data_IF_916701750812
#
_entry.id   IF_916701750812
#
_cell.length_a   1.000
_cell.length_b   1.000
_cell.length_c   1.000
_cell.angle_alpha   90.00
_cell.angle_beta   90.00
_cell.angle_gamma   90.00
#
_symmetry.space_group_name_H-M   'P 1'
#
loop_
_entity.id
_entity.type
_entity.pdbx_description
1 polymer ?
#
# COMPACT_ATOMS: atom_id res chain seq x y z
N UNK A 1 -12.99 9.84 -22.52
CA UNK A 1 -13.24 8.84 -21.04
C UNK A 1 -13.01 8.99 -19.66
N UNK A 2 -13.38 10.37 -19.32
CA UNK A 2 -13.80 10.53 -17.89
C UNK A 2 -14.83 10.47 -18.12
N UNK A 3 -15.74 10.63 -18.90
CA UNK A 3 -17.02 10.83 -18.83
C UNK A 3 -17.87 9.42 -18.14
N UNK A 4 -17.44 8.61 -19.10
CA UNK A 4 -18.12 7.12 -18.31
C UNK A 4 -17.31 6.55 -17.36
N UNK A 5 -15.86 7.03 -16.53
CA UNK A 5 -15.71 6.52 -15.75
C UNK A 5 -16.69 7.26 -14.37
N UNK A 6 -17.29 8.34 -14.64
CA UNK A 6 -18.01 9.26 -13.65
C UNK A 6 -19.40 8.44 -13.53
N UNK A 7 -19.69 8.27 -15.10
CA UNK A 7 -21.06 7.03 -14.86
C UNK A 7 -21.04 5.83 -14.43
N UNK A 8 -20.01 5.07 -14.41
CA UNK A 8 -19.79 3.80 -14.15
C UNK A 8 -19.84 4.08 -12.01
N UNK A 9 -19.35 5.10 -11.62
CA UNK A 9 -18.68 5.33 -10.48
C UNK A 9 -20.43 5.28 -9.64
N UNK A 10 -20.70 6.36 -10.49
CA UNK A 10 -21.93 6.48 -9.94
C UNK A 10 -23.35 5.25 -9.76
N UNK A 11 -23.18 4.55 -10.79
CA UNK A 11 -23.66 3.50 -11.23
C UNK A 11 -23.33 2.41 -9.69
N UNK A 12 -22.01 1.97 -9.68
CA UNK A 12 -21.75 1.37 -8.52
C UNK A 12 -22.37 1.78 -7.07
N UNK A 13 -21.88 2.84 -6.73
CA UNK A 13 -22.19 3.74 -5.71
C UNK A 13 -24.36 3.74 -5.41
N UNK A 14 -24.94 3.12 -6.47
CA UNK A 14 -26.07 2.94 -6.33
C UNK A 14 -26.79 1.72 -5.68
N UNK A 15 -25.87 1.02 -6.85
CA UNK A 15 -25.85 -0.68 -6.15
C UNK A 15 -25.07 -0.92 -5.18
N UNK A 16 -24.38 -0.38 -4.71
CA UNK A 16 -23.67 -0.59 -3.15
C UNK A 16 -24.63 -0.17 -2.35
N UNK A 17 -25.30 1.26 -2.34
CA UNK A 17 -26.66 1.43 -1.55
C UNK A 17 -27.91 0.85 -1.33
N UNK A 18 -28.12 0.13 -2.74
CA UNK A 18 -29.21 -1.03 -2.53
C UNK A 18 -28.89 -2.39 -2.26
N UNK A 19 -27.45 -2.39 -1.81
CA UNK A 19 -27.38 -3.82 -1.34
C UNK A 19 -27.07 -3.65 0.62
N UNK A 20 -26.79 -2.29 0.72
CA UNK A 20 -26.46 -1.88 2.21
C UNK A 20 -27.85 -1.84 2.48
N UNK A 21 -29.02 -1.68 2.11
CA UNK A 21 -30.40 -1.17 2.55
C UNK A 21 -31.15 -2.55 2.01
N UNK A 22 -30.94 -3.33 0.95
CA UNK A 22 -31.80 -4.79 0.94
C UNK A 22 -31.49 -5.54 2.26
N UNK A 23 -32.58 -6.04 3.21
CA UNK A 23 -32.84 -7.50 3.34
C UNK A 23 -31.82 -8.38 2.91
N UNK A 24 -30.56 -8.87 3.79
CA UNK A 24 -30.24 -10.45 3.56
C UNK A 24 -30.31 -11.46 3.90
N UNK A 25 -31.43 -12.20 3.15
CA UNK A 25 -32.02 -13.97 3.72
C UNK A 25 -30.95 -14.49 3.63
N UNK A 26 -30.13 -14.44 2.60
CA UNK A 26 -29.51 -15.73 2.37
C UNK A 26 -28.42 -16.57 3.25
N UNK A 27 -28.36 -17.94 3.74
CA UNK A 27 -27.92 -18.91 4.09
C UNK A 27 -26.62 -18.96 3.78
N UNK A 28 -26.31 -18.64 2.37
CA UNK A 28 -24.46 -18.82 1.92
C UNK A 28 -23.99 -17.99 2.72
N UNK A 29 -22.70 -18.54 3.22
CA UNK A 29 -21.42 -17.80 3.64
C UNK A 29 -20.57 -16.90 2.46
N UNK A 30 -20.30 -17.59 1.31
CA UNK A 30 -19.95 -16.59 0.41
C UNK A 30 -20.72 -15.55 0.06
N UNK A 31 -22.19 -15.62 0.06
CA UNK A 31 -22.62 -14.35 -0.18
C UNK A 31 -22.65 -13.26 1.07
N UNK A 32 -23.00 -13.82 2.21
CA UNK A 32 -22.74 -12.64 3.34
C UNK A 32 -21.66 -12.21 3.68
N UNK A 33 -20.50 -13.21 3.51
CA UNK A 33 -18.88 -12.28 3.69
C UNK A 33 -18.51 -11.66 2.23
N UNK A 34 -18.99 -11.86 1.15
CA UNK A 34 -18.85 -10.83 -0.24
C UNK A 34 -19.86 -9.38 0.30
N UNK A 35 -20.51 -9.65 0.42
CA UNK A 35 -21.63 -8.44 0.62
C UNK A 35 -20.29 -7.79 1.83
N UNK A 36 -20.52 -8.45 3.22
CA UNK A 36 -19.58 -7.84 3.82
C UNK A 36 -18.15 -7.12 3.66
N UNK A 37 -17.61 -7.98 2.60
CA UNK A 37 -16.55 -7.04 2.32
C UNK A 37 -16.67 -5.78 0.83
N UNK A 38 -17.38 -6.36 -0.02
CA UNK A 38 -18.05 -4.96 -0.54
C UNK A 38 -17.76 -4.19 0.00
N UNK A 39 -19.10 -3.72 1.10
CA UNK A 39 -19.88 -2.67 1.77
C UNK A 39 -18.34 -1.90 2.34
N UNK A 40 -17.80 -2.78 3.12
CA UNK A 40 -16.58 -2.66 4.27
C UNK A 40 -15.42 -1.69 3.23
N UNK A 41 -14.95 -2.44 1.80
CA UNK A 41 -14.24 -1.96 0.73
C UNK A 41 -14.61 -0.70 0.58
N UNK A 42 -15.71 -0.44 0.44
CA UNK A 42 -16.41 1.33 -0.05
C UNK A 42 -16.57 1.97 0.86
N UNK A 43 -16.19 1.65 2.38
CA UNK A 43 -16.52 2.93 3.76
C UNK A 43 -18.21 2.89 3.68
N UNK A 44 -18.47 1.57 3.64
CA UNK A 44 -19.77 1.59 4.26
C UNK A 44 -19.69 1.05 5.56
N UNK A 45 -20.53 1.41 6.37
CA UNK A 45 -19.75 -0.16 7.52
C UNK A 45 -21.02 -0.80 7.86
N UNK A 46 -20.92 -1.88 8.15
CA UNK A 46 -21.49 -3.15 8.55
C UNK A 46 -20.64 -4.10 9.58
N UNK A 47 -22.08 -4.14 10.58
CA UNK A 47 -21.31 -5.15 11.73
C UNK A 47 -21.03 -6.58 11.15
N UNK A 48 -20.16 -6.91 12.29
CA UNK A 48 -19.48 -8.25 12.50
C UNK A 48 -20.16 -9.19 12.84
N UNK A 49 -21.42 -9.16 13.28
CA UNK A 49 -22.97 -9.57 13.95
C UNK A 49 -23.34 -10.20 12.68
N UNK A 50 -23.39 -10.28 11.79
CA UNK A 50 -23.66 -10.87 9.94
C UNK A 50 -23.42 -12.13 10.15
N UNK A 51 -22.19 -12.33 10.49
CA UNK A 51 -21.58 -13.69 10.63
C UNK A 51 -22.28 -14.89 11.73
N UNK A 52 -23.08 -14.05 12.60
CA UNK A 52 -23.28 -14.68 14.11
C UNK A 52 -24.17 -15.95 13.63
N UNK A 53 -24.90 -15.93 12.51
CA UNK A 53 -26.20 -16.94 11.74
C UNK A 53 -25.35 -18.47 11.25
N UNK A 54 -23.87 -17.85 11.45
CA UNK A 54 -22.74 -19.41 11.07
C UNK A 54 -21.62 -20.06 12.43
N UNK A 55 -22.28 -19.48 13.52
CA UNK A 55 -21.84 -19.61 14.55
C UNK A 55 -22.63 -20.89 15.72
N UNK A 56 -21.99 -21.35 16.34
CA UNK A 56 -23.01 -22.41 17.44
C UNK A 56 -23.06 -21.46 18.75
N UNK A 57 -24.00 -21.62 19.38
CA UNK A 57 -24.42 -20.61 21.15
C UNK A 57 -22.89 -20.64 21.92
N UNK A 58 -21.88 -21.21 21.48
CA UNK A 58 -20.79 -21.07 22.17
C UNK A 58 -19.73 -19.88 21.78
N UNK A 59 -20.34 -19.53 20.22
CA UNK A 59 -19.75 -18.52 19.84
C UNK A 59 -18.85 -18.71 18.74
N UNK A 60 -18.33 -20.46 18.99
CA UNK A 60 -17.49 -21.02 17.30
C UNK A 60 -18.34 -20.47 16.86
N UNK A 61 -17.32 -21.08 15.40
CA UNK A 61 -17.53 -21.64 13.75
C UNK A 61 -18.19 -22.73 14.12
N UNK A 62 -19.31 -23.10 12.84
CA UNK A 62 -20.10 -24.06 12.75
C UNK A 62 -19.34 -25.22 12.17
N UNK A 63 -19.49 -26.66 12.08
CA UNK A 63 -18.87 -27.81 11.55
C UNK A 63 -19.63 -27.46 10.10
N UNK A 64 -20.67 -27.39 9.63
CA UNK A 64 -21.13 -27.37 8.75
C UNK A 64 -20.75 -26.51 7.46
N UNK A 65 -20.03 -25.20 7.65
CA UNK A 65 -19.30 -24.39 6.73
C UNK A 65 -18.29 -24.74 6.46
N UNK A 66 -17.39 -25.73 6.83
CA UNK A 66 -16.03 -26.64 6.71
C UNK A 66 -15.61 -27.14 5.41
N UNK A 67 -16.87 -27.45 4.89
CA UNK A 67 -17.10 -28.05 3.52
C UNK A 67 -17.26 -26.97 2.66
N UNK A 68 -17.18 -26.00 2.78
CA UNK A 68 -17.31 -25.10 1.71
C UNK A 68 -16.11 -24.32 1.42
N UNK A 69 -15.29 -24.74 0.70
CA UNK A 69 -14.23 -23.81 0.49
C UNK A 69 -14.20 -22.13 -0.63
N UNK A 70 -15.66 -22.06 -0.99
CA UNK A 70 -15.81 -20.49 -1.71
C UNK A 70 -16.20 -20.14 -0.40
N UNK A 71 -17.23 -20.23 -0.05
CA UNK A 71 -17.50 -19.82 1.34
C UNK A 71 -16.26 -19.13 2.77
N UNK A 72 -15.46 -20.06 2.86
CA UNK A 72 -14.59 -19.88 3.67
C UNK A 72 -13.55 -18.81 2.77
N UNK A 73 -12.94 -18.82 1.83
CA UNK A 73 -11.81 -18.27 1.19
C UNK A 73 -12.92 -16.55 1.17
N UNK A 74 -14.20 -16.13 1.10
CA UNK A 74 -14.72 -15.24 1.06
C UNK A 74 -15.12 -14.42 2.79
N UNK A 75 -15.20 -15.62 3.37
CA UNK A 75 -14.98 -15.20 5.33
C UNK A 75 -13.60 -14.84 5.26
N UNK A 76 -12.69 -15.02 5.04
CA UNK A 76 -11.10 -15.39 4.97
C UNK A 76 -11.20 -13.95 4.34
N UNK A 77 -11.23 -13.76 3.32
CA UNK A 77 -11.37 -12.02 2.97
C UNK A 77 -11.92 -11.21 2.91
N UNK A 78 -12.94 -11.18 3.96
CA UNK A 78 -14.09 -10.37 4.25
C UNK A 78 -13.31 -10.09 5.61
N UNK A 79 -12.79 -11.36 6.69
CA UNK A 79 -12.26 -10.56 7.70
C UNK A 79 -11.10 -10.02 8.15
N UNK A 80 -10.32 -10.08 6.58
CA UNK A 80 -9.21 -9.13 6.84
C UNK A 80 -9.67 -7.63 6.52
N UNK A 81 -10.94 -7.56 6.76
CA UNK A 81 -11.44 -5.80 6.40
C UNK A 81 -11.83 -5.76 8.27
N UNK A 82 -11.38 -6.51 9.67
CA UNK A 82 -11.50 -5.90 10.48
C UNK A 82 -10.76 -4.35 10.81
N UNK A 83 -11.80 -3.96 11.90
CA UNK A 83 -10.86 -3.05 12.82
C UNK A 83 -10.55 -2.91 14.06
N UNK A 84 -9.76 -2.38 14.89
CA UNK A 84 -9.51 -2.27 16.22
C UNK A 84 -10.92 -3.21 17.33
N UNK A 85 -10.67 -3.69 17.69
CA UNK A 85 -12.17 -3.79 18.89
C UNK A 85 -12.74 -5.23 18.38
N UNK A 86 -13.08 -5.78 16.84
CA UNK A 86 -13.10 -6.69 16.73
C UNK A 86 -12.97 -8.25 16.59
N UNK A 87 -12.95 -8.64 17.76
CA UNK A 87 -11.82 -9.60 17.79
C UNK A 87 -13.04 -11.01 17.08
N UNK A 88 -14.02 -11.04 16.78
CA UNK A 88 -14.73 -12.24 16.10
C UNK A 88 -14.25 -12.12 14.49
N UNK A 89 -13.94 -11.08 14.27
CA UNK A 89 -13.13 -11.45 12.91
C UNK A 89 -11.52 -11.71 13.20
N UNK A 90 -11.37 -11.81 13.99
CA UNK A 90 -10.05 -12.17 14.29
C UNK A 90 -9.62 -13.91 14.67
N UNK A 91 -11.15 -14.44 15.19
CA UNK A 91 -11.18 -15.77 15.15
C UNK A 91 -12.11 -16.44 13.92
N UNK A 92 -12.22 -15.48 13.03
CA UNK A 92 -13.23 -15.51 11.69
C UNK A 92 -11.76 -15.93 10.92
N UNK A 93 -10.65 -15.18 10.56
CA UNK A 93 -9.80 -15.02 10.18
C UNK A 93 -8.96 -16.24 9.76
N UNK A 94 -8.50 -17.10 11.85
CA UNK A 94 -8.03 -18.11 12.31
C UNK A 94 -8.70 -19.19 11.55
N UNK A 95 -10.00 -19.10 11.56
CA UNK A 95 -11.09 -20.06 11.35
C UNK A 95 -10.71 -20.52 10.12
N UNK A 96 -11.13 -19.67 9.46
CA UNK A 96 -11.27 -19.96 7.98
C UNK A 96 -9.47 -20.66 7.07
N UNK A 97 -8.40 -19.55 7.51
CA UNK A 97 -7.35 -19.97 7.07
C UNK A 97 -7.14 -20.93 7.43
N UNK A 98 -7.22 -21.95 8.78
CA UNK A 98 -6.86 -23.61 9.03
C UNK A 98 -7.82 -24.55 8.55
N UNK A 99 -8.64 -24.45 7.91
CA UNK A 99 -9.75 -25.11 7.15
C UNK A 99 -9.15 -25.13 5.85
N UNK A 100 -8.92 -23.60 4.75
CA UNK A 100 -8.14 -23.73 3.61
C UNK A 100 -6.96 -24.22 3.51
N UNK A 101 -6.62 -23.86 4.68
CA UNK A 101 -4.69 -24.79 4.70
C UNK A 101 -5.18 -26.52 4.40
N UNK A 102 -5.53 -26.84 5.12
CA UNK A 102 -6.32 -28.41 5.37
C UNK A 102 -7.06 -28.77 3.72
N UNK A 103 -7.46 -28.16 3.43
CA UNK A 103 -8.07 -28.61 1.59
C UNK A 103 -7.12 -27.82 0.87
N UNK A 104 -6.33 -27.43 0.90
CA UNK A 104 -6.01 -26.50 -0.41
C UNK A 104 -5.19 -27.68 -1.60
N UNK A 105 -4.28 -28.61 -1.00
CA UNK A 105 -4.01 -29.71 -1.90
C UNK A 105 -5.43 -30.48 -3.11
N UNK A 106 -6.30 -30.74 -2.17
CA UNK A 106 -7.78 -31.19 -2.84
C UNK A 106 -8.17 -30.01 -3.53
N UNK A 107 -8.05 -28.55 -3.97
CA UNK A 107 -8.96 -27.93 -4.69
C UNK A 107 -8.84 -27.82 -5.87
N UNK A 108 -9.99 -27.87 -7.29
CA UNK A 108 -9.24 -27.00 -8.41
C UNK A 108 -9.56 -26.34 -8.79
N UNK A 109 -8.59 -25.72 -10.21
CA UNK A 109 -8.71 -24.76 -10.52
C UNK A 109 -10.14 -24.33 -11.15
N UNK A 110 -10.38 -22.88 -10.79
CA UNK A 110 -9.18 -21.81 -10.62
C UNK A 110 -9.68 -21.76 -8.40
N UNK A 111 -10.13 -21.96 -8.03
CA UNK A 111 -10.07 -21.71 -6.87
C UNK A 111 -9.25 -22.34 -6.00
N UNK A 112 -8.62 -23.21 -6.57
CA UNK A 112 -7.51 -23.76 -5.60
C UNK A 112 -6.29 -22.32 -6.01
N UNK A 113 -6.23 -21.81 -7.03
CA UNK A 113 -5.39 -20.51 -7.59
C UNK A 113 -5.76 -19.45 -6.45
N UNK A 114 -7.03 -18.99 -6.41
CA UNK A 114 -7.62 -18.04 -5.44
C UNK A 114 -6.82 -17.91 -3.95
N UNK A 115 -7.05 -19.40 -3.67
CA UNK A 115 -7.13 -19.91 -2.54
C UNK A 115 -6.00 -19.60 -2.15
N UNK A 116 -4.50 -20.58 -2.41
CA UNK A 116 -3.53 -20.19 -2.37
C UNK A 116 -3.06 -18.39 -2.27
N UNK A 117 -3.27 -17.59 -3.65
CA UNK A 117 -2.89 -15.68 -3.33
C UNK A 117 -3.58 -15.46 -1.98
N UNK A 118 -4.41 -16.17 -1.78
CA UNK A 118 -5.67 -15.36 -0.73
C UNK A 118 -4.64 -15.97 0.77
N UNK A 119 -4.04 -16.73 0.75
CA UNK A 119 -3.12 -17.60 1.57
C UNK A 119 -2.16 -16.88 1.85
N UNK A 120 -1.34 -16.49 0.71
CA UNK A 120 -0.25 -15.84 0.88
C UNK A 120 -0.53 -14.08 1.25
N UNK A 121 -1.52 -13.26 0.35
CA UNK A 121 -1.65 -12.17 0.57
C UNK A 121 -3.37 -12.14 0.98
N UNK A 122 -4.20 -11.57 1.40
CA UNK A 122 -5.23 -11.54 1.63
C UNK A 122 -6.17 -10.45 0.57
N UNK A 123 -6.81 -10.47 -0.12
CA UNK A 123 -7.58 -9.64 -0.97
C UNK A 123 -7.78 -8.32 -1.08
N UNK A 124 -7.90 -7.62 0.36
CA UNK A 124 -8.08 -6.43 0.58
C UNK A 124 -6.88 -5.66 0.59
N UNK A 125 -5.58 -7.01 0.82
CA UNK A 125 -4.28 -6.06 0.89
C UNK A 125 -3.42 -6.13 -0.54
N UNK A 126 -4.41 -6.90 -1.40
CA UNK A 126 -3.61 -6.83 -2.90
C UNK A 126 -3.25 -5.37 -3.67
N UNK A 127 -2.70 -5.48 -4.90
CA UNK A 127 -2.32 -4.44 -5.45
C UNK A 127 -3.91 -5.17 -6.69
N UNK A 128 -4.79 -4.11 -6.51
CA UNK A 128 -5.48 -4.86 -7.24
C UNK A 128 -5.17 -4.68 -8.82
N UNK A 129 -4.30 -4.25 -9.50
CA UNK A 129 -4.16 -4.56 -11.10
C UNK A 129 -3.36 -5.59 -10.84
N UNK A 130 -2.68 -6.45 -9.85
CA UNK A 130 -2.06 -7.19 -10.19
C UNK A 130 -3.22 -8.35 -10.07
N UNK A 131 -3.75 -8.41 -8.86
CA UNK A 131 -4.87 -9.24 -8.87
C UNK A 131 -6.02 -9.21 -10.33
N UNK A 132 -6.32 -8.00 -10.61
CA UNK A 132 -7.26 -8.16 -11.91
C UNK A 132 -6.65 -8.73 -13.39
N UNK A 133 -5.01 -9.02 -13.32
CA UNK A 133 -4.51 -9.74 -13.87
C UNK A 133 -4.41 -11.19 -14.06
N UNK A 134 -4.63 -11.58 -12.97
CA UNK A 134 -4.79 -13.23 -12.43
C UNK A 134 -6.63 -13.33 -12.43
N UNK A 135 -7.32 -12.35 -12.18
CA UNK A 135 -8.60 -12.99 -12.37
C UNK A 135 -9.10 -12.80 -13.48
N UNK A 136 -8.73 -12.06 -14.32
CA UNK A 136 -8.92 -12.17 -16.26
C UNK A 136 -9.07 -13.70 -16.40
N UNK A 137 -7.84 -14.07 -16.27
CA UNK A 137 -7.11 -15.44 -16.77
C UNK A 137 -7.79 -16.50 -16.19
N UNK A 138 -8.41 -16.56 -15.12
CA UNK A 138 -9.40 -17.38 -14.03
C UNK A 138 -10.78 -17.18 -14.30
N UNK A 139 -11.37 -16.21 -14.83
CA UNK A 139 -12.46 -15.88 -15.13
C UNK A 139 -13.11 -16.59 -16.50
N UNK A 140 -12.49 -17.22 -16.89
CA UNK A 140 -12.67 -17.69 -18.27
C UNK A 140 -13.31 -19.20 -18.19
N UNK A 141 -12.71 -19.57 -16.74
CA UNK A 141 -12.98 -21.18 -16.48
C UNK A 141 -14.05 -21.10 -15.31
N UNK A 142 -14.75 -20.08 -14.99
CA UNK A 142 -15.33 -19.76 -13.83
C UNK A 142 -17.21 -20.37 -14.42
N UNK A 143 -17.96 -21.11 -13.97
CA UNK A 143 -19.22 -21.65 -14.15
C UNK A 143 -20.27 -20.06 -14.04
N UNK A 144 -20.54 -19.77 -15.54
CA UNK A 144 -21.83 -18.44 -15.91
C UNK A 144 -20.71 -17.69 -16.08
N UNK A 145 -19.36 -17.23 -16.39
CA UNK A 145 -18.50 -16.39 -17.09
C UNK A 145 -19.57 -15.36 -18.28
N UNK A 146 -19.43 -14.11 -18.17
CA UNK A 146 -19.70 -13.35 -19.27
C UNK A 146 -18.79 -13.28 -20.21
N UNK A 147 -18.95 -13.85 -21.39
CA UNK A 147 -17.87 -13.54 -23.00
C UNK A 147 -17.21 -12.19 -22.76
N UNK A 148 -18.57 -11.22 -22.98
CA UNK A 148 -18.40 -9.60 -23.64
C UNK A 148 -18.34 -8.98 -22.23
N UNK A 149 -18.35 -9.27 -20.86
CA UNK A 149 -17.53 -8.94 -19.73
C UNK A 149 -16.00 -9.47 -19.89
N UNK A 150 -15.63 -10.89 -20.23
CA UNK A 150 -14.48 -10.70 -20.11
C UNK A 150 -13.63 -9.93 -21.32
N UNK A 151 -14.18 -10.12 -22.45
CA UNK A 151 -13.37 -9.31 -23.49
C UNK A 151 -13.22 -7.85 -23.39
N UNK A 152 -14.14 -7.14 -22.75
CA UNK A 152 -13.80 -6.06 -22.47
C UNK A 152 -12.80 -5.68 -21.32
N UNK A 153 -12.94 -6.58 -20.34
CA UNK A 153 -11.97 -6.26 -19.28
C UNK A 153 -10.58 -6.59 -19.50
N UNK A 154 -10.40 -7.44 -20.94
CA UNK A 154 -9.25 -7.58 -21.34
C UNK A 154 -8.69 -6.51 -22.24
N UNK A 155 -9.84 -5.85 -22.61
CA UNK A 155 -9.29 -4.66 -23.87
C UNK A 155 -8.91 -3.60 -22.64
N UNK A 156 -9.93 -3.32 -21.87
CA UNK A 156 -9.44 -2.54 -21.01
C UNK A 156 -7.82 -2.40 -20.26
N UNK A 157 -7.66 -3.66 -19.99
CA UNK A 157 -6.55 -4.03 -19.24
C UNK A 157 -5.43 -3.90 -20.03
N UNK A 158 -5.68 -4.58 -21.47
CA UNK A 158 -4.58 -3.95 -22.52
C UNK A 158 -4.32 -2.66 -22.61
N UNK A 159 -5.25 -1.62 -23.20
CA UNK A 159 -5.19 -0.35 -23.33
C UNK A 159 -4.55 0.77 -21.77
N UNK A 160 -5.23 0.35 -21.02
CA UNK A 160 -4.17 1.22 -19.84
C UNK A 160 -2.76 0.27 -19.61
N UNK A 161 -2.64 -0.89 -19.90
CA UNK A 161 -0.82 -1.20 -20.03
C UNK A 161 -0.19 -0.29 -20.69
N UNK A 162 -0.70 -0.14 -21.97
CA UNK A 162 -0.02 0.83 -23.08
C UNK A 162 0.33 2.10 -22.82
N UNK A 163 -0.98 2.60 -21.97
CA UNK A 163 -0.42 3.57 -21.39
C UNK A 163 -0.02 4.00 -19.96
N UNK A 164 0.16 3.01 -19.57
CA UNK A 164 1.50 2.56 -18.81
C UNK A 164 2.36 2.66 -18.81
N UNK A 165 2.70 1.75 -19.84
CA UNK A 165 4.60 1.42 -20.76
C UNK A 165 4.66 2.77 -20.90
N UNK A 166 3.97 3.76 -21.61
CA UNK A 166 4.42 4.84 -22.02
C UNK A 166 5.09 5.95 -21.16
N UNK A 167 3.79 5.86 -20.23
CA UNK A 167 4.46 6.76 -18.59
C UNK A 167 5.87 5.80 -18.26
N UNK A 168 6.03 4.95 -18.03
CA UNK A 168 7.40 4.51 -17.74
C UNK A 168 8.37 4.54 -18.62
N UNK A 169 8.12 4.49 -19.89
CA UNK A 169 9.17 4.99 -20.69
C UNK A 169 9.83 6.37 -20.11
N UNK A 170 8.19 7.09 -20.40
CA UNK A 170 9.25 8.65 -20.10
C UNK A 170 9.48 8.67 -18.72
N UNK A 171 9.36 8.35 -17.38
CA UNK A 171 9.91 8.32 -16.54
C UNK A 171 11.38 7.67 -16.11
N UNK A 172 11.50 6.21 -16.94
CA UNK A 172 12.56 6.04 -17.07
C UNK A 172 14.07 6.85 -17.78
N UNK A 173 13.46 6.96 -18.60
CA UNK A 173 14.29 8.24 -19.49
C UNK A 173 14.61 9.38 -18.68
N UNK A 174 13.67 10.06 -18.12
CA UNK A 174 13.83 11.50 -17.01
C UNK A 174 15.52 11.26 -16.10
N UNK A 175 14.57 9.66 -15.32
CA UNK A 175 15.25 9.24 -14.47
C UNK A 175 17.48 9.08 -14.96
N UNK A 176 17.20 8.28 -16.03
CA UNK A 176 18.41 8.38 -16.63
C UNK A 176 19.51 9.40 -16.68
N UNK A 177 18.22 10.71 -17.41
CA UNK A 177 18.76 11.69 -17.72
C UNK A 177 19.36 12.82 -16.54
N UNK A 178 18.74 12.22 -15.16
CA UNK A 178 19.13 13.42 -13.97
C UNK A 178 19.94 12.42 -13.44
N UNK A 179 20.60 11.32 -13.79
CA UNK A 179 21.57 10.38 -13.03
C UNK A 179 22.76 10.98 -13.85
N UNK A 180 22.39 11.09 -15.27
CA UNK A 180 23.75 11.11 -16.20
C UNK A 180 24.45 12.77 -15.74
N UNK A 181 23.17 13.72 -15.29
CA UNK A 181 23.19 15.34 -15.11
C UNK A 181 24.05 14.72 -13.97
N UNK A 182 23.38 14.87 -12.97
CA UNK A 182 24.24 14.55 -11.44
C UNK A 182 25.65 14.06 -11.29
N UNK A 183 26.06 13.11 -12.01
CA UNK A 183 27.08 12.75 -12.57
C UNK A 183 27.60 11.59 -11.60
N UNK A 184 26.35 10.78 -11.01
CA UNK A 184 25.87 9.91 -9.73
C UNK A 184 26.40 8.37 -10.24
N UNK A 185 27.67 7.72 -9.95
CA UNK A 185 27.49 6.85 -10.38
C UNK A 185 27.53 5.67 -9.10
N UNK A 186 27.66 6.73 -7.73
CA UNK A 186 27.61 6.61 -6.25
C UNK A 186 26.40 6.36 -5.44
N UNK A 187 25.05 6.30 -6.23
CA UNK A 187 23.84 7.42 -6.05
C UNK A 187 23.60 6.87 -4.71
N UNK A 188 23.40 6.24 -3.37
CA UNK A 188 22.87 5.26 -2.80
C UNK A 188 23.94 5.92 -1.30
N UNK A 189 24.88 5.67 -1.14
CA UNK A 189 25.84 6.03 0.24
C UNK A 189 25.66 7.50 -0.36
N UNK A 190 26.19 8.73 -1.55
CA UNK A 190 25.92 9.65 -1.02
C UNK A 190 24.93 10.11 -1.03
N UNK A 191 23.85 9.88 -1.46
CA UNK A 191 22.52 10.20 -1.47
C UNK A 191 22.42 10.73 0.22
N UNK A 192 22.62 9.65 1.02
CA UNK A 192 22.34 9.97 1.87
C UNK A 192 23.73 11.20 3.15
N UNK A 193 25.07 11.32 2.57
CA UNK A 193 25.45 12.60 2.56
C UNK A 193 24.74 13.89 2.46
N UNK A 194 23.96 13.80 0.71
CA UNK A 194 23.82 14.92 -0.12
C UNK A 194 22.54 15.07 1.07
N UNK A 195 21.86 14.44 1.75
CA UNK A 195 20.65 14.62 2.64
C UNK A 195 20.73 15.41 4.11
N UNK A 196 22.34 14.41 4.30
CA UNK A 196 22.90 14.88 5.59
C UNK A 196 23.91 16.60 5.31
N UNK A 197 24.19 16.74 4.41
CA UNK A 197 24.48 17.85 3.88
C UNK A 197 23.84 19.29 3.75
N UNK A 198 23.34 18.55 3.08
CA UNK A 198 22.15 19.91 2.46
C UNK A 198 20.65 20.09 3.62
N UNK A 199 20.82 19.45 4.38
CA UNK A 199 19.93 19.32 5.32
C UNK A 199 20.18 20.32 6.69
N UNK A 200 21.43 20.14 6.88
CA UNK A 200 22.35 21.27 7.85
C UNK A 200 22.14 22.33 7.05
N UNK A 201 22.30 22.57 5.65
CA UNK A 201 22.35 24.29 4.76
C UNK A 201 21.12 25.00 4.30
N UNK A 202 20.09 24.66 4.99
CA UNK A 202 18.82 25.29 4.82
C UNK A 202 17.86 24.15 3.82
N UNK A 203 17.93 22.82 3.47
CA UNK A 203 17.51 21.84 2.73
C UNK A 203 15.80 21.84 4.02
N UNK A 204 15.71 22.30 4.73
CA UNK A 204 14.23 22.03 5.34
C UNK A 204 13.54 22.91 4.51
N UNK A 205 14.02 24.44 4.39
CA UNK A 205 13.75 25.82 4.15
C UNK A 205 13.58 25.63 2.34
N UNK A 206 14.36 24.64 1.90
CA UNK A 206 14.75 25.05 0.41
C UNK A 206 15.07 26.53 -0.08
N UNK A 207 15.85 26.71 0.54
CA UNK A 207 16.48 27.99 0.38
C UNK A 207 17.54 28.08 -0.77
N UNK A 208 17.32 28.79 -2.00
CA UNK A 208 18.48 28.97 -2.85
C UNK A 208 19.60 29.52 -2.42
N UNK A 209 19.93 30.24 -1.53
CA UNK A 209 21.25 30.87 -1.01
C UNK A 209 21.85 29.60 -0.45
N UNK A 210 21.18 28.94 0.26
CA UNK A 210 22.00 27.76 1.09
C UNK A 210 22.95 26.82 -0.52
N UNK A 211 22.95 26.67 -1.67
CA UNK A 211 23.23 26.38 -2.89
C UNK A 211 24.82 26.41 -2.59
N UNK A 212 25.01 28.06 -2.20
CA UNK A 212 26.87 28.50 -1.91
C UNK A 212 27.50 27.67 -0.83
N UNK A 213 27.14 27.14 0.01
CA UNK A 213 27.40 26.30 1.32
C UNK A 213 27.22 24.87 1.31
N UNK A 214 26.92 24.44 -0.15
CA UNK A 214 27.29 22.69 -0.80
C UNK A 214 28.49 22.59 -1.36
N UNK A 215 29.00 21.37 -1.26
CA UNK A 215 30.05 20.87 -2.01
C UNK A 215 29.53 20.81 -3.51
N UNK A 216 30.69 20.89 -4.16
CA UNK A 216 29.94 20.90 -5.65
C UNK A 216 29.41 19.78 -6.74
N UNK A 217 29.58 18.40 -5.85
CA UNK A 217 28.50 17.61 -5.58
C UNK A 217 27.53 17.43 -5.41
N UNK A 218 27.20 18.76 -4.52
CA UNK A 218 25.76 18.24 -3.98
C UNK A 218 25.09 19.38 -4.34
N UNK A 219 25.75 20.54 -4.98
CA UNK A 219 25.32 21.69 -5.70
C UNK A 219 24.61 21.38 -6.23
N UNK A 220 24.50 20.52 -7.48
CA UNK A 220 23.66 20.15 -8.94
C UNK A 220 22.86 19.15 -8.99
N UNK A 221 22.68 18.45 -7.51
CA UNK A 221 21.87 17.69 -7.16
C UNK A 221 20.31 18.99 -6.62
N UNK A 222 21.05 19.65 -5.61
CA UNK A 222 20.10 20.36 -4.97
C UNK A 222 19.32 21.59 -5.89
N UNK A 223 20.56 21.76 -6.80
CA UNK A 223 19.72 23.05 -7.96
C UNK A 223 18.56 21.99 -8.81
N UNK A 224 19.07 20.88 -9.18
CA UNK A 224 17.79 20.24 -9.43
C UNK A 224 16.72 19.99 -9.27
N UNK A 225 16.60 19.76 -7.73
CA UNK A 225 15.63 19.38 -6.46
C UNK A 225 14.79 20.91 -6.67
N UNK A 226 15.54 21.78 -6.45
CA UNK A 226 14.85 23.16 -6.90
C UNK A 226 14.17 23.48 -8.28
N UNK A 227 14.63 23.24 -9.09
CA UNK A 227 14.55 23.64 -10.53
C UNK A 227 13.07 22.53 -10.81
N UNK A 228 12.91 21.16 -10.13
CA UNK A 228 11.53 20.46 -10.08
C UNK A 228 10.62 21.21 -9.67
N UNK A 229 10.67 22.01 -8.45
CA UNK A 229 9.69 22.65 -7.68
C UNK A 229 9.21 23.54 -8.48
N UNK A 230 9.97 24.46 -9.29
CA UNK A 230 10.10 25.71 -9.68
C UNK A 230 9.31 25.51 -11.09
N UNK A 231 9.41 23.84 -12.02
CA UNK A 231 8.77 24.10 -12.96
C UNK A 231 7.63 23.81 -12.49
N UNK A 232 7.28 23.27 -12.17
CA UNK A 232 6.04 22.85 -11.27
C UNK A 232 4.70 23.88 -10.91
N UNK A 233 5.92 25.14 -10.34
CA UNK A 233 5.07 26.08 -9.86
C UNK A 233 4.77 26.85 -11.66
N UNK A 234 5.37 26.74 -12.97
CA UNK A 234 5.53 27.58 -14.04
C UNK A 234 3.97 26.89 -15.05
N UNK A 235 4.22 25.94 -15.43
CA UNK A 235 3.62 25.41 -16.71
C UNK A 235 2.46 23.85 -16.96
N UNK A 236 2.81 23.48 -15.77
CA UNK A 236 2.41 21.82 -16.05
C UNK A 236 1.02 21.50 -14.63
N UNK A 237 1.18 22.68 -14.00
CA UNK A 237 0.01 22.61 -13.23
C UNK A 237 -1.17 23.93 -13.18
N UNK A 238 -2.38 23.53 -13.43
CA UNK A 238 -3.41 24.96 -13.07
C UNK A 238 -3.81 25.47 -11.98
N UNK A 239 -3.14 24.86 -10.86
CA UNK A 239 -3.13 25.37 -9.59
C UNK A 239 -2.07 25.31 -8.56
N UNK A 240 -1.31 26.39 -8.54
CA UNK A 240 -0.08 26.71 -7.94
C UNK A 240 -0.22 26.14 -6.20
N UNK A 241 -0.80 25.81 -5.74
CA UNK A 241 -1.58 25.18 -4.14
C UNK A 241 -0.98 23.79 -3.94
N UNK A 242 -1.50 22.60 -5.36
CA UNK A 242 -0.88 21.69 -5.10
C UNK A 242 0.46 21.52 -5.04
N UNK A 243 1.55 22.30 -5.34
CA UNK A 243 3.02 22.13 -5.55
C UNK A 243 3.42 22.71 -4.02
N UNK A 244 2.86 24.01 -3.60
CA UNK A 244 2.90 24.15 -2.09
C UNK A 244 3.43 23.26 -1.42
N UNK A 245 2.10 22.29 -1.35
CA UNK A 245 1.72 21.22 -0.36
C UNK A 245 2.85 20.06 -0.85
N UNK A 246 3.09 19.86 -1.82
CA UNK A 246 4.31 18.71 -1.88
C UNK A 246 5.66 19.25 -1.35
N UNK A 247 5.93 20.62 -1.20
CA UNK A 247 6.95 21.10 -1.10
C UNK A 247 6.91 21.21 0.75
N UNK A 248 5.96 21.51 1.38
CA UNK A 248 5.90 21.47 2.56
C UNK A 248 5.67 20.15 3.26
N UNK A 249 5.66 19.01 2.25
CA UNK A 249 5.35 17.66 2.79
C UNK A 249 6.68 16.85 2.53
N UNK A 250 7.56 16.99 1.31
CA UNK A 250 9.08 17.09 1.17
C UNK A 250 10.27 17.48 2.18
N UNK A 251 9.87 19.10 2.96
CA UNK A 251 10.79 19.55 3.92
C UNK A 251 10.33 19.03 4.98
N UNK A 252 8.88 18.61 5.55
CA UNK A 252 8.61 17.42 6.61
C UNK A 252 9.70 16.58 6.63
N UNK A 253 9.45 15.76 5.47
CA UNK A 253 10.41 14.12 4.91
C UNK A 253 11.52 14.47 5.44
N UNK A 254 12.38 15.53 4.51
CA UNK A 254 14.53 15.90 5.18
C UNK A 254 14.06 15.88 6.49
N UNK A 255 13.45 16.29 6.93
CA UNK A 255 13.55 16.69 8.75
C UNK A 255 13.64 15.09 9.42
N UNK A 256 12.25 14.49 8.75
CA UNK A 256 12.92 12.92 9.39
C UNK A 256 13.86 12.28 9.41
N UNK A 257 14.45 12.65 7.83
CA UNK A 257 15.72 11.85 7.37
C UNK A 257 16.70 12.28 7.83
N UNK A 258 16.92 13.90 7.90
CA UNK A 258 17.95 14.14 9.19
C UNK A 258 18.26 14.17 10.25
N UNK A 259 16.75 13.97 11.33
CA UNK A 259 17.17 13.17 12.33
C UNK A 259 17.59 11.84 12.42
N UNK A 260 16.85 11.23 11.53
CA UNK A 260 17.57 9.58 11.54
C UNK A 260 19.27 9.24 11.19
N UNK A 261 19.57 10.30 10.00
CA UNK A 261 21.20 10.38 10.43
C UNK A 261 21.62 11.00 11.32
N UNK A 262 21.35 12.19 11.75
CA UNK A 262 21.98 12.30 13.26
C UNK A 262 22.02 11.31 14.48
N UNK A 263 20.90 10.81 14.51
CA UNK A 263 20.91 9.35 15.60
C UNK A 263 22.46 8.06 15.32
N UNK A 264 22.48 8.05 13.51
CA UNK A 264 22.97 7.42 13.33
C UNK A 264 24.60 7.82 13.79
N UNK A 265 24.75 9.28 13.44
CA UNK A 265 25.97 9.75 13.28
C UNK A 265 26.57 9.95 14.71
N UNK A 266 25.76 10.15 15.55
CA UNK A 266 25.78 10.72 17.28
C UNK A 266 25.97 9.41 18.01
N UNK A 267 25.48 8.05 16.96
CA UNK A 267 25.66 6.76 17.90
C UNK A 267 24.50 6.60 19.00
N UNK A 268 23.32 7.11 18.83
CA UNK A 268 22.15 7.30 19.60
C UNK A 268 21.52 5.83 19.51
N UNK A 269 21.41 5.21 20.60
CA UNK A 269 20.47 4.44 21.14
C UNK A 269 19.00 4.33 21.29
N UNK A 270 17.88 5.19 20.34
CA UNK A 270 16.71 4.98 21.05
C UNK A 270 15.52 4.25 21.31
N UNK A 271 14.81 4.26 21.77
CA UNK A 271 13.79 2.91 22.11
C UNK A 271 13.61 2.86 21.16
N UNK A 272 13.05 1.64 20.93
CA UNK A 272 12.49 0.70 20.05
C UNK A 272 11.36 1.56 19.81
N UNK A 273 10.11 2.15 20.38
CA UNK A 273 9.20 2.93 19.76
C UNK A 273 10.00 4.57 19.23
N UNK A 274 10.37 4.75 19.23
CA UNK A 274 11.45 6.07 18.78
C UNK A 274 12.00 5.67 17.62
N UNK A 275 12.68 4.75 17.42
CA UNK A 275 12.94 4.09 15.82
C UNK A 275 11.72 4.04 15.15
N UNK A 276 10.49 2.67 15.60
CA UNK A 276 9.73 2.84 14.68
C UNK A 276 9.22 3.86 14.12
N UNK A 277 8.76 4.87 15.09
CA UNK A 277 7.76 6.22 14.61
C UNK A 277 9.00 7.03 13.90
N UNK A 278 9.89 7.41 14.19
CA UNK A 278 10.78 8.19 12.99
C UNK A 278 10.99 7.41 11.85
N UNK A 279 11.56 6.28 11.97
CA UNK A 279 11.62 5.45 10.53
C UNK A 279 10.41 5.41 9.54
N UNK A 280 8.82 5.49 10.29
CA UNK A 280 7.84 5.42 9.77
C UNK A 280 7.48 6.49 8.76
N UNK A 281 7.97 8.00 9.73
CA UNK A 281 8.10 9.24 8.70
C UNK A 281 8.85 9.00 7.74
N UNK A 282 10.36 8.98 7.88
CA UNK A 282 11.29 9.06 7.16
C UNK A 282 11.28 7.96 5.78
N UNK A 283 10.47 7.15 5.80
CA UNK A 283 10.15 5.86 5.01
C UNK A 283 9.85 6.95 3.69
N UNK A 284 8.74 7.70 4.01
CA UNK A 284 8.51 8.81 2.89
C UNK A 284 6.90 8.56 2.29
N UNK A 285 6.23 7.84 3.14
CA UNK A 285 4.99 6.95 2.65
C UNK A 285 3.81 8.30 2.99
N UNK A 286 4.09 8.86 4.19
CA UNK A 286 3.63 10.23 4.66
C UNK A 286 3.20 11.11 3.48
N UNK A 287 4.56 11.79 2.70
CA UNK A 287 4.90 12.48 1.97
C UNK A 287 4.21 11.75 0.44
N UNK A 288 4.20 10.62 0.11
CA UNK A 288 3.55 9.84 -1.25
C UNK A 288 2.53 10.01 -1.03
N UNK A 289 1.28 10.42 0.15
CA UNK A 289 0.37 10.61 0.54
C UNK A 289 -0.36 12.01 -0.06
N UNK A 290 0.43 13.07 -0.09
CA UNK A 290 0.44 13.74 -0.69
C UNK A 290 0.68 14.29 -1.84
N UNK A 291 1.62 13.83 -2.47
CA UNK A 291 2.30 13.54 -4.28
C UNK A 291 1.05 12.72 -4.77
N UNK A 292 0.66 11.61 -4.00
CA UNK A 292 -0.47 11.04 -4.73
C UNK A 292 -1.95 12.11 -5.30
N UNK A 293 -2.40 12.52 -4.37
CA UNK A 293 -3.34 13.60 -4.86
C UNK A 293 -2.98 14.78 -5.95
N UNK A 294 -1.78 15.42 -5.95
CA UNK A 294 -1.88 15.89 -7.20
C UNK A 294 -2.31 15.88 -8.34
N UNK A 295 -2.03 14.46 -8.67
CA UNK A 295 -2.47 13.59 -10.02
C UNK A 295 -3.87 13.09 -9.54
N UNK A 296 -4.93 13.33 -9.16
CA UNK A 296 -6.46 13.50 -8.55
C UNK A 296 -7.27 14.52 -9.33
N UNK A 297 -6.35 15.84 -9.75
CA UNK A 297 -6.98 16.80 -10.36
C UNK A 297 -8.18 17.56 -9.07
N UNK A 298 -9.47 18.16 -10.02
CA UNK A 298 -10.22 18.61 -9.19
C UNK A 298 -11.15 17.52 -8.29
N UNK A 299 -10.76 16.35 -8.54
CA UNK A 299 -11.31 15.68 -7.16
C UNK A 299 -10.89 15.94 -6.35
N UNK A 300 -9.85 16.57 -5.64
CA UNK A 300 -8.73 16.86 -4.47
C UNK A 300 -9.29 18.24 -3.81
N UNK A 301 -9.82 18.09 -2.48
CA UNK A 301 -9.97 19.97 -2.10
C UNK A 301 -8.94 20.30 -1.45
N UNK A 302 -8.97 21.55 -1.40
CA UNK A 302 -7.47 21.81 -0.22
C UNK A 302 -7.75 21.45 1.07
N UNK A 303 -8.78 20.92 1.65
CA UNK A 303 -9.06 20.37 2.89
C UNK A 303 -8.27 18.81 2.95
N UNK A 304 -8.43 18.59 2.03
CA UNK A 304 -7.78 16.65 1.88
C UNK A 304 -6.33 17.12 1.86
N UNK A 305 -5.69 17.94 0.76
CA UNK A 305 -4.04 18.42 1.13
C UNK A 305 -3.92 18.53 2.11
N UNK A 306 -4.39 19.59 3.17
CA UNK A 306 -4.61 19.93 4.67
C UNK A 306 -4.42 18.57 5.70
N UNK A 307 -5.34 17.97 5.33
CA UNK A 307 -5.22 16.58 5.96
C UNK A 307 -4.01 15.40 5.84
N UNK A 308 -4.05 15.35 4.95
CA UNK A 308 -2.83 14.32 4.49
C UNK A 308 -1.14 15.08 4.92
N UNK A 309 -1.20 16.41 4.85
CA UNK A 309 -0.15 16.85 5.42
C UNK A 309 0.13 16.89 6.86
N UNK A 310 -1.30 16.55 7.54
CA UNK A 310 -0.99 16.56 8.72
C UNK A 310 -0.36 15.24 9.22
N UNK A 311 -0.20 14.32 8.89
CA UNK A 311 0.28 13.08 8.71
C UNK A 311 -1.13 11.82 9.44
N UNK A 312 -2.23 11.73 8.97
CA UNK A 312 -3.45 11.35 9.54
C UNK A 312 -2.91 9.47 10.09
N UNK A 313 -3.42 9.02 10.90
CA UNK A 313 -2.92 7.75 10.97
C UNK A 313 -3.05 6.58 10.28
N UNK A 314 -3.49 6.61 9.24
CA UNK A 314 -3.40 5.69 7.74
C UNK A 314 -2.27 6.00 7.16
N UNK A 315 -1.29 7.34 7.28
CA UNK A 315 -0.10 7.29 6.46
C UNK A 315 0.44 6.81 7.05
N UNK A 316 0.77 6.97 8.54
CA UNK A 316 1.82 6.88 9.68
C UNK A 316 1.45 5.05 9.98
N UNK A 317 0.72 4.52 9.88
CA UNK A 317 0.37 2.77 10.08
C UNK A 317 0.55 2.32 8.56
N UNK A 318 0.91 3.33 7.21
CA UNK A 318 1.48 2.69 5.61
C UNK A 318 2.61 2.75 6.24
N UNK A 319 3.22 4.16 7.08
CA UNK A 319 4.86 3.88 7.03
C UNK A 319 5.18 2.77 7.93
N UNK A 320 4.82 3.20 9.39
CA UNK A 320 5.05 1.11 10.12
C UNK A 320 5.35 0.09 9.22
N UNK A 321 3.92 -0.15 8.45
CA UNK A 321 3.73 -1.51 7.10
C UNK A 321 5.01 -1.43 6.38
N UNK A 322 5.54 -0.38 5.74
CA UNK A 322 6.19 -0.55 4.57
C UNK A 322 7.82 -0.79 5.41
N UNK A 323 7.83 0.12 6.61
CA UNK A 323 9.05 0.51 7.52
C UNK A 323 9.50 -1.33 7.72
N UNK A 324 8.71 -2.04 8.53
CA UNK A 324 8.61 -3.57 9.05
C UNK A 324 8.59 -4.30 7.86
N UNK A 325 8.65 -4.31 6.96
CA UNK A 325 8.48 -5.26 5.83
C UNK A 325 9.83 -5.19 5.28
N UNK A 326 10.42 -3.85 4.91
CA UNK A 326 11.78 -3.64 4.50
C UNK A 326 12.69 -3.89 5.82
N UNK A 327 12.62 -3.84 7.02
CA UNK A 327 13.53 -4.33 7.96
C UNK A 327 13.71 -5.46 7.95
N UNK A 328 12.65 -6.33 8.12
CA UNK A 328 12.55 -8.29 7.58
C UNK A 328 13.09 -8.64 7.00
N UNK A 329 12.88 -8.13 5.27
CA UNK A 329 13.34 -8.50 4.59
C UNK A 329 15.19 -8.13 4.25
N UNK A 330 15.05 -6.64 4.98
CA UNK A 330 16.84 -6.80 4.96
C UNK A 330 17.69 -7.31 6.09
N UNK A 331 17.32 -7.66 7.46
CA UNK A 331 17.85 -8.56 8.01
C UNK A 331 17.67 -10.53 7.32
N UNK A 332 16.56 -11.13 6.52
CA UNK A 332 17.17 -11.75 6.09
C UNK A 332 18.33 -11.98 4.83
N UNK A 333 18.39 -10.64 4.50
CA UNK A 333 19.18 -10.45 3.19
C UNK A 333 20.70 -10.28 3.64
N UNK A 334 20.88 -10.59 5.08
CA UNK A 334 22.45 -9.97 5.62
C UNK A 334 22.66 -8.81 5.40
N UNK A 335 22.08 -7.77 5.70
CA UNK A 335 22.41 -6.34 5.20
C UNK A 335 22.35 -5.87 6.42
N UNK A 336 23.30 -5.47 7.01
CA UNK A 336 23.68 -5.09 8.39
C UNK A 336 23.98 -3.82 8.59
N UNK A 337 23.67 -2.51 7.70
CA UNK A 337 23.94 -1.42 7.44
C UNK A 337 22.94 -0.32 8.12
N UNK A 338 21.49 -0.56 9.24
CA UNK A 338 20.97 0.12 9.72
C UNK A 338 20.53 -0.15 10.89
N UNK A 339 20.33 0.65 11.75
CA UNK A 339 19.02 0.06 13.02
C UNK A 339 18.34 -0.27 12.61
N UNK A 340 17.62 -1.55 12.06
CA UNK A 340 16.18 -1.55 12.01
C UNK A 340 15.44 -1.47 13.21
N UNK A 341 13.99 -1.90 13.21
CA UNK A 341 12.76 -2.08 14.24
C UNK A 341 13.11 -3.14 14.63
N UNK A 342 13.57 -3.91 13.47
CA UNK A 342 13.52 -5.32 14.04
C UNK A 342 14.95 -5.50 15.61
N UNK A 343 16.13 -4.92 14.99
CA UNK A 343 17.27 -5.22 15.55
C UNK A 343 16.82 -4.32 17.51
N UNK A 344 16.55 -2.79 16.93
CA UNK A 344 16.34 -2.06 17.79
C UNK A 344 15.02 -2.92 19.21
N UNK A 345 14.13 -3.34 18.53
CA UNK A 345 13.31 -4.92 19.64
C UNK A 345 13.89 -5.71 20.21
N UNK A 346 14.88 -6.37 19.32
CA UNK A 346 15.50 -7.21 20.02
C UNK A 346 16.62 -6.82 20.95
N UNK A 347 17.76 -5.57 20.90
CA UNK A 347 18.36 -5.88 22.00
C UNK A 347 17.87 -4.92 22.96
N UNK A 348 16.64 -4.14 23.02
CA UNK A 348 16.03 -3.25 24.31
C UNK A 348 14.75 -4.70 25.13
N UNK A 349 14.82 -5.47 24.28
CA UNK A 349 13.56 -6.81 24.94
C UNK A 349 14.34 -8.09 25.26
N UNK A 350 15.96 -8.30 25.08
CA UNK A 350 16.81 -8.94 24.97
C UNK A 350 16.52 -10.44 24.64
N UNK A 351 15.88 -10.81 23.45
CA UNK A 351 14.67 -11.62 22.82
C UNK A 351 15.80 -12.00 21.54
N UNK A 352 15.15 -13.24 21.22
CA UNK A 352 15.71 -13.97 19.82
C UNK A 352 14.80 -13.83 18.77
N UNK A 353 15.45 -13.51 17.23
CA UNK A 353 15.11 -13.06 16.14
C UNK A 353 13.43 -13.76 15.84
N UNK A 354 13.84 -14.74 16.39
CA UNK A 354 12.11 -15.54 16.08
C UNK A 354 11.15 -14.90 16.77
N UNK A 355 11.06 -14.45 18.29
CA UNK A 355 10.10 -14.03 18.91
C UNK A 355 10.41 -12.25 18.80
N UNK A 356 11.11 -11.40 18.14
CA UNK A 356 11.56 -10.82 17.47
C UNK A 356 10.27 -10.51 16.48
N UNK A 357 10.45 -11.01 15.62
CA UNK A 357 9.81 -11.37 13.92
C UNK A 357 8.15 -11.18 14.44
N UNK A 358 8.31 -12.44 15.21
CA UNK A 358 6.75 -12.90 15.54
C UNK A 358 6.20 -11.20 16.16
N UNK A 359 6.85 -10.42 16.98
CA UNK A 359 6.26 -9.56 17.63
C UNK A 359 5.89 -7.99 16.12
N UNK A 360 6.94 -8.34 15.75
CA UNK A 360 6.67 -7.15 14.78
C UNK A 360 5.67 -7.58 13.67
N UNK A 361 5.24 -8.86 13.30
CA UNK A 361 3.96 -9.23 12.62
C UNK A 361 2.98 -8.53 13.29
N UNK A 362 3.18 -9.03 14.58
CA UNK A 362 1.90 -8.45 15.14
C UNK A 362 1.73 -7.30 15.24
N UNK A 363 2.39 -6.58 15.14
CA UNK A 363 2.10 -4.71 14.94
C UNK A 363 1.91 -4.44 13.40
N UNK A 364 2.19 -5.18 12.39
CA UNK A 364 1.71 -5.09 10.65
C UNK A 364 0.27 -5.55 11.09
N UNK A 365 0.03 -6.09 11.80
CA UNK A 365 -1.48 -6.68 11.81
C UNK A 365 -2.65 -5.42 13.07
N UNK A 366 -1.49 -5.02 13.31
CA UNK A 366 -2.27 -3.62 14.43
C UNK A 366 -2.32 -3.03 13.20
N UNK A 367 -1.52 -2.53 12.48
CA UNK A 367 -1.54 -1.13 11.61
C UNK A 367 -2.53 -1.43 10.45
N UNK A 368 -2.59 -2.68 10.22
CA UNK A 368 -3.59 -3.43 8.92
C UNK A 368 -5.18 -2.51 9.44
N UNK A 369 -5.39 -2.99 10.88
CA UNK A 369 -6.55 -2.43 11.57
C UNK A 369 -6.69 -0.89 11.44
N UNK A 370 -5.84 -0.38 12.03
CA UNK A 370 -5.84 1.05 11.72
C UNK A 370 -5.65 1.78 10.04
N UNK A 371 -5.31 1.00 9.04
CA UNK A 371 -5.67 1.11 7.45
C UNK A 371 -6.82 1.04 7.54
N UNK A 372 -7.79 0.17 7.79
CA UNK A 372 -8.86 -0.29 7.55
C UNK A 372 -9.93 0.74 7.75
N UNK A 373 -9.56 1.32 9.40
CA UNK A 373 -10.80 2.53 10.17
C UNK A 373 -10.39 3.54 9.56
N UNK A 374 -9.47 3.83 8.63
CA UNK A 374 -9.25 5.35 7.57
C UNK A 374 -10.33 4.95 6.96
N UNK A 375 -11.24 4.38 6.43
CA UNK A 375 -12.54 4.06 5.57
C UNK A 375 -13.60 4.29 5.98
N UNK A 376 -13.67 4.75 7.06
CA UNK A 376 -15.04 4.88 7.89
C UNK A 376 -14.49 6.57 8.56
N UNK A 377 -13.74 6.80 8.68
CA UNK A 377 -13.79 8.08 9.55
C UNK A 377 -14.09 9.25 8.61
N UNK A 378 -13.87 9.74 7.06
CA UNK A 378 -14.19 10.43 6.87
C UNK A 378 -14.95 10.06 4.99
N UNK A 379 -15.79 10.12 4.66
CA UNK A 379 -16.59 9.58 3.73
C UNK A 379 -16.33 11.02 2.33
N UNK A 380 -16.25 12.33 2.87
CA UNK A 380 -15.57 12.96 1.58
C UNK A 380 -14.06 12.52 1.22
N UNK A 381 -13.43 12.23 2.00
CA UNK A 381 -11.79 11.96 1.96
C UNK A 381 -11.79 10.19 1.52
N UNK A 382 -13.15 9.47 1.37
CA UNK A 382 -12.53 8.26 0.81
C UNK A 382 -11.88 7.91 -0.53
N UNK A 383 -12.09 9.01 -1.47
CA UNK A 383 -11.06 8.66 -2.34
C UNK A 383 -9.53 8.81 -2.47
N UNK A 384 -8.94 9.65 -1.59
CA UNK A 384 -7.89 10.05 -1.21
C UNK A 384 -7.39 8.58 -0.64
N UNK A 385 -8.55 8.06 0.74
CA UNK A 385 -7.97 7.44 1.55
C UNK A 385 -7.89 5.99 0.59
N UNK A 386 -8.75 5.58 -0.50
CA UNK A 386 -8.60 4.79 -1.39
C UNK A 386 -7.13 4.81 -2.08
N UNK A 387 -6.69 5.57 -2.52
CA UNK A 387 -5.55 6.00 -3.07
C UNK A 387 -4.40 5.36 -1.99
N UNK A 388 -4.33 6.13 -1.14
CA UNK A 388 -3.45 5.71 0.21
C UNK A 388 -3.42 3.93 0.39
N UNK A 389 -5.02 3.52 0.20
CA UNK A 389 -4.53 2.00 0.57
C UNK A 389 -3.94 1.14 -0.67
N UNK A 390 -4.05 1.88 -1.94
CA UNK A 390 -3.66 1.39 -2.80
C UNK A 390 -2.06 1.19 -2.86
N UNK A 391 -1.63 3.08 -2.33
CA UNK A 391 0.05 2.76 -2.29
C UNK A 391 0.48 1.62 -0.88
N UNK A 392 -0.46 1.22 -0.10
CA UNK A 392 0.34 0.61 1.41
C UNK A 392 0.16 -0.75 0.76
N UNK A 393 -0.61 -1.19 -0.17
CA UNK A 393 -0.41 -2.64 -0.80
C UNK A 393 0.60 -2.88 -1.48
N UNK A 394 1.24 -2.05 -1.81
CA UNK A 394 2.24 -1.69 -2.56
C UNK A 394 3.52 -2.71 -1.86
N UNK A 395 3.64 -2.41 -0.46
CA UNK A 395 4.42 -3.38 0.59
C UNK A 395 4.40 -4.62 -0.03
N UNK A 396 2.83 -5.54 -0.02
CA UNK A 396 3.06 -6.99 -0.12
C UNK A 396 3.88 -7.36 -1.57
N UNK A 397 3.59 -6.50 -2.35
CA UNK A 397 4.34 -6.79 -3.39
C UNK A 397 6.14 -6.26 -3.49
N UNK A 398 6.47 -5.12 -3.37
CA UNK A 398 7.89 -5.05 -3.24
C UNK A 398 8.65 -6.32 -1.87
N UNK A 399 8.02 -6.36 -0.95
CA UNK A 399 8.08 -7.44 0.04
C UNK A 399 7.70 -8.75 0.10
N UNK A 400 7.18 -8.94 -1.23
CA UNK A 400 6.99 -10.85 -1.06
C UNK A 400 7.88 -11.43 -1.24
N UNK A 401 7.67 -12.65 -0.37
CA UNK A 401 8.99 -13.86 0.07
C UNK A 401 9.68 -13.41 1.10
N UNK A 402 9.40 -11.65 2.08
CA UNK A 402 9.85 -11.48 2.21
C UNK A 402 11.46 -10.62 2.00
N UNK A 403 11.51 -10.66 0.46
CA UNK A 403 13.12 -10.52 -0.20
C UNK A 403 12.30 -8.41 -0.78
N UNK A 404 13.73 -7.59 -0.69
CA UNK A 404 13.62 -6.71 -0.60
C UNK A 404 13.75 -6.37 -2.42
N UNK A 405 12.62 -6.21 -2.80
CA UNK A 405 12.27 -6.12 -4.46
C UNK A 405 12.47 -4.12 -4.42
N UNK A 406 12.39 -3.42 -3.85
CA UNK A 406 12.60 -2.15 -3.82
C UNK A 406 13.87 -1.79 -4.28
N UNK A 407 15.06 -2.67 -3.44
CA UNK A 407 16.64 -2.59 -3.16
C UNK A 407 16.83 -3.17 -4.70
N UNK A 408 15.93 -4.17 -4.93
CA UNK A 408 16.48 -5.22 -6.01
C UNK A 408 15.20 -5.52 -7.03
N UNK A 409 15.08 -5.12 -7.91
CA UNK A 409 14.03 -4.91 -8.98
C UNK A 409 13.81 -6.23 -10.14
N UNK A 410 14.90 -7.11 -9.61
CA UNK A 410 14.89 -8.45 -10.33
C UNK A 410 13.73 -9.25 -9.96
N UNK A 411 13.84 -9.31 -8.72
CA UNK A 411 12.37 -9.97 -7.47
C UNK A 411 11.68 -9.07 -8.16
N UNK A 412 10.83 -8.26 -8.83
CA UNK A 412 9.66 -7.54 -9.29
C UNK A 412 9.30 -7.88 -10.58
N UNK A 413 10.47 -8.34 -11.57
CA UNK A 413 10.42 -8.72 -12.93
C UNK A 413 9.29 -9.24 -13.35
N UNK A 414 8.58 -10.20 -12.77
CA UNK A 414 7.25 -11.52 -13.27
C UNK A 414 6.35 -10.07 -13.39
N UNK A 415 6.33 -9.53 -12.13
CA UNK A 415 4.94 -8.18 -12.14
C UNK A 415 5.06 -7.15 -12.80
N UNK A 416 6.20 -6.68 -13.25
CA UNK A 416 6.54 -5.76 -14.12
C UNK A 416 6.40 -6.02 -15.83
N UNK A 417 7.09 -7.25 -15.66
CA UNK A 417 6.43 -7.88 -17.35
C UNK A 417 4.76 -7.91 -17.78
N UNK A 418 4.29 -8.78 -16.55
CA UNK A 418 2.63 -8.87 -16.38
C UNK A 418 2.11 -8.02 -16.80
N UNK A 419 2.59 -6.68 -15.60
CA UNK A 419 1.66 -5.66 -16.17
C UNK A 419 2.09 -4.41 -16.78
N UNK A 420 2.92 -4.06 -17.60
CA UNK A 420 3.64 -3.39 -18.31
C UNK A 420 4.02 -3.72 -19.84
N UNK A 421 4.02 -4.89 -20.11
CA UNK A 421 5.35 -5.49 -21.15
C UNK A 421 3.88 -6.70 -21.79
N UNK A 422 3.94 -7.84 -21.02
CA UNK A 422 3.12 -9.02 -21.86
C UNK A 422 1.37 -8.29 -21.94
N UNK A 423 0.93 -8.10 -22.78
CA UNK A 423 -0.62 -7.96 -22.61
C UNK A 423 -1.12 -8.83 -22.86
N UNK A 424 -2.41 -9.34 -22.38
CA UNK A 424 -3.58 -10.06 -21.94
C UNK A 424 -3.87 -10.78 -23.35
N UNK A 425 -3.62 -12.11 -23.90
CA UNK A 425 -4.30 -12.41 -24.71
C UNK A 425 -5.50 -12.54 -25.15
N UNK A 426 -6.45 -12.06 -26.62
CA UNK A 426 -7.69 -12.09 -26.70
C UNK A 426 -8.24 -12.67 -27.54
#
# INVERSE_FOLDING_TARGET
MAVRADELKEEIDVVLRDILESELCSSSLHEVALRFRLLREHGLWVSPDVFNKFKNEDGSFREDITSDPRGLLSLYNAAHLLVHGEPSLQEAISFARHHLEMMRDSLKSPLAEHVKRALDVPFPRTVKRVETRYYISEYKHEEGNNPTLLELAKLDFNLLQHVHLKELQYLTKWTDDFYDYVGTNYVRDRLVESYFGASKCGHTKMDESATSLLPDYLKRYYNELLRIFKDADGEAFTDTYHVAYVKKAFQKFSTYQLQEAEWLHQNQKPSFENVLNLSAMSIGIATLCVVLMVGMGDEVTKEAFEWALSCPNIAIAGGKIMRIFDDIAAFQGEKVDAASTLESYMVEHRVTSEVGIARINSLIEAEWKTVNEARFENRELFPVVKRIINLINTATIYYADQKDGYTFGSYLRKNVESLFVKPIPM
#
